data_IF_684112097166
#
_entry.id   IF_684112097166
#
_cell.length_a   1.000
_cell.length_b   1.000
_cell.length_c   1.000
_cell.angle_alpha   90.00
_cell.angle_beta   90.00
_cell.angle_gamma   90.00
#
_symmetry.space_group_name_H-M   'P 1'
#
loop_
_entity.id
_entity.type
_entity.pdbx_description
1 polymer ?
#
# COMPACT_ATOMS: atom_id res chain seq x y z
N UNK A 1 -15.47 0.62 14.51
CA UNK A 1 -15.51 0.90 12.52
C UNK A 1 -15.35 -1.01 12.28
N UNK A 2 -16.17 -1.20 11.52
CA UNK A 2 -15.94 -2.54 11.07
C UNK A 2 -14.69 -2.44 9.87
N UNK A 3 -13.61 -3.30 9.03
CA UNK A 3 -12.87 -2.93 8.61
C UNK A 3 -12.70 -3.06 7.04
N UNK A 4 -12.64 -1.98 6.48
CA UNK A 4 -13.26 -1.98 4.78
C UNK A 4 -12.56 -3.00 4.08
N UNK A 5 -13.47 -3.71 3.86
CA UNK A 5 -13.22 -5.05 2.58
C UNK A 5 -12.47 -4.71 1.52
N UNK A 6 -11.52 -5.26 1.03
CA UNK A 6 -10.95 -5.18 -0.50
C UNK A 6 -11.28 -5.88 -1.42
N UNK A 7 -11.77 -5.53 -2.59
CA UNK A 7 -12.28 -6.50 -3.69
C UNK A 7 -11.26 -7.43 -4.00
N UNK A 8 -10.97 -6.84 -5.20
CA UNK A 8 -9.32 -6.97 -5.44
C UNK A 8 -8.37 -6.14 -6.26
N UNK A 9 -7.08 -6.38 -7.25
CA UNK A 9 -6.41 -5.52 -7.45
C UNK A 9 -6.78 -5.19 -8.34
N UNK A 10 -6.94 -3.64 -9.11
CA UNK A 10 -7.06 -3.41 -9.93
C UNK A 10 -5.73 -2.76 -10.96
N UNK A 11 -4.70 -3.19 -10.48
CA UNK A 11 -3.23 -2.55 -11.36
C UNK A 11 -2.40 -2.54 -10.32
N UNK A 12 -0.87 -2.85 -11.08
CA UNK A 12 0.24 -2.93 -10.33
C UNK A 12 1.26 -2.15 -11.01
N UNK A 13 2.58 -1.55 -10.36
CA UNK A 13 3.67 -1.53 -11.48
C UNK A 13 4.49 -2.40 -11.67
N UNK A 14 4.98 -3.67 -10.66
CA UNK A 14 5.75 -4.86 -10.56
C UNK A 14 5.07 -5.78 -9.74
N UNK A 15 5.36 -6.85 -9.20
CA UNK A 15 5.66 -8.23 -8.56
C UNK A 15 6.42 -8.77 -8.69
N UNK A 16 6.38 -9.87 -7.47
CA UNK A 16 7.36 -11.26 -6.89
C UNK A 16 6.26 -12.27 -7.40
N UNK A 17 6.59 -13.69 -8.20
CA UNK A 17 5.97 -14.44 -8.88
C UNK A 17 5.40 -14.95 -7.17
N UNK A 18 6.50 -14.92 -6.04
CA UNK A 18 5.77 -15.93 -4.79
C UNK A 18 5.12 -14.87 -4.05
N UNK A 19 5.18 -13.70 -4.62
CA UNK A 19 4.85 -12.29 -3.49
C UNK A 19 3.95 -11.46 -4.45
N UNK A 20 2.62 -11.69 -4.75
CA UNK A 20 2.32 -11.10 -5.84
C UNK A 20 1.37 -9.94 -4.78
N UNK A 21 0.65 -9.18 -5.71
CA UNK A 21 -0.13 -8.20 -5.16
C UNK A 21 -1.39 -8.55 -4.34
N UNK A 22 -2.05 -9.82 -5.32
CA UNK A 22 -3.50 -10.08 -4.53
C UNK A 22 -2.73 -11.20 -3.10
N UNK A 23 -1.79 -11.13 -2.72
CA UNK A 23 -1.52 -11.59 -1.21
C UNK A 23 -1.97 -10.63 -0.12
N UNK A 24 -2.11 -8.97 -0.89
CA UNK A 24 -2.82 -8.29 0.34
C UNK A 24 -4.90 -8.32 0.15
N UNK A 25 -5.08 -8.68 -0.10
CA UNK A 25 -6.76 -9.31 -0.09
C UNK A 25 -6.78 -10.56 0.56
N UNK A 26 -5.32 -11.63 1.16
CA UNK A 26 -6.18 -12.35 2.27
C UNK A 26 -6.23 -11.55 3.47
N UNK A 27 -7.37 -11.93 3.69
CA UNK A 27 -7.78 -11.79 5.27
C UNK A 27 -7.06 -13.14 6.56
N UNK A 28 -6.80 -14.33 5.75
CA UNK A 28 -6.33 -15.43 6.78
C UNK A 28 -4.90 -15.49 6.94
N UNK A 29 -4.20 -15.25 5.95
CA UNK A 29 -2.83 -15.08 6.09
C UNK A 29 -2.03 -13.31 5.42
N UNK A 30 -1.33 -13.04 6.60
CA UNK A 30 -0.57 -12.05 6.73
C UNK A 30 0.53 -12.07 5.60
N UNK A 31 0.59 -12.18 4.07
CA UNK A 31 1.66 -12.66 3.13
C UNK A 31 2.26 -10.64 2.67
N UNK A 32 3.41 -10.17 2.55
CA UNK A 32 3.56 -9.15 1.82
C UNK A 32 3.58 -9.48 0.16
N UNK A 33 3.29 -8.27 -0.36
CA UNK A 33 3.49 -7.82 -1.69
C UNK A 33 4.83 -7.38 -1.86
N UNK A 34 5.54 -7.69 -2.47
CA UNK A 34 6.98 -7.54 -3.44
C UNK A 34 7.25 -7.24 -4.62
N UNK A 35 7.80 -6.49 -4.98
CA UNK A 35 8.48 -6.17 -6.37
C UNK A 35 8.91 -7.24 -7.20
N UNK A 36 9.39 -6.92 -8.40
CA UNK A 36 10.44 -8.20 -9.37
C UNK A 36 11.62 -7.86 -8.85
N UNK A 37 12.23 -8.57 -8.66
CA UNK A 37 13.81 -9.06 -8.21
C UNK A 37 14.28 -8.00 -9.43
N UNK A 38 13.96 -8.60 -10.32
CA UNK A 38 14.63 -7.76 -11.82
C UNK A 38 14.16 -5.98 -12.16
N UNK A 39 12.98 -5.81 -11.50
CA UNK A 39 12.99 -4.34 -11.44
C UNK A 39 13.69 -3.20 -10.93
N UNK A 40 14.46 -2.48 -11.50
CA UNK A 40 14.98 -1.43 -10.87
C UNK A 40 13.93 0.35 -10.57
N UNK A 41 13.07 0.21 -10.74
CA UNK A 41 12.29 1.29 -10.54
C UNK A 41 12.10 1.95 -9.51
N UNK A 42 12.85 0.81 -8.29
CA UNK A 42 13.04 1.61 -6.88
C UNK A 42 11.54 2.25 -6.46
N UNK A 43 10.46 2.18 -7.24
CA UNK A 43 9.18 2.46 -6.71
C UNK A 43 8.08 1.62 -6.76
N UNK A 44 7.57 0.87 -6.27
CA UNK A 44 6.01 0.24 -6.27
C UNK A 44 5.04 0.83 -5.99
N UNK A 45 3.92 1.14 -7.28
CA UNK A 45 2.53 1.11 -6.82
C UNK A 45 1.32 0.24 -6.87
N UNK A 46 0.23 0.11 -6.91
CA UNK A 46 -0.42 -0.50 -6.18
C UNK A 46 -1.74 0.21 -6.51
N UNK A 47 -2.94 -0.31 -7.01
CA UNK A 47 -4.40 0.09 -7.30
C UNK A 47 -5.06 -0.87 -6.42
N UNK A 48 -6.15 -0.74 -5.32
CA UNK A 48 -6.96 -1.53 -4.58
C UNK A 48 -7.97 -0.80 -4.75
N UNK A 49 -9.28 -2.06 -5.24
CA UNK A 49 -10.77 -1.97 -5.48
C UNK A 49 -11.17 -1.92 -3.98
N UNK A 50 -12.18 -1.09 -3.48
CA UNK A 50 -12.74 -1.50 -2.13
C UNK A 50 -14.58 -2.19 -2.59
N UNK A 51 -14.80 -2.95 -1.78
CA UNK A 51 -16.05 -3.53 -2.08
C UNK A 51 -17.16 -2.37 -2.61
N UNK A 52 -17.14 -1.57 -1.68
CA UNK A 52 -18.05 0.02 -1.81
C UNK A 52 -17.38 0.89 -1.51
N UNK A 53 -17.44 2.22 -1.81
CA UNK A 53 -17.62 3.26 -1.78
C UNK A 53 -17.91 3.35 0.26
N UNK A 54 -16.30 3.55 0.96
CA UNK A 54 -16.79 4.03 2.33
C UNK A 54 -15.60 5.13 2.81
N UNK A 55 -16.29 5.94 3.46
CA UNK A 55 -15.43 7.15 4.78
C UNK A 55 -13.88 5.75 5.39
N UNK A 56 -12.75 6.12 5.04
CA UNK A 56 -11.79 5.91 5.88
C UNK A 56 -11.30 6.70 6.74
N UNK A 57 -11.01 6.10 8.09
CA UNK A 57 -10.53 6.64 8.94
C UNK A 57 -9.56 6.02 9.71
N UNK A 58 -9.38 5.27 9.43
CA UNK A 58 -7.75 4.62 9.56
C UNK A 58 -7.48 3.75 8.77
N UNK A 59 -6.22 3.63 8.54
CA UNK A 59 -5.10 3.22 7.85
C UNK A 59 -3.70 1.99 8.62
N UNK A 60 -3.89 1.25 8.48
CA UNK A 60 -2.53 0.14 9.23
C UNK A 60 -2.06 -0.41 8.00
N UNK A 61 -0.52 0.33 7.88
CA UNK A 61 0.09 -1.00 6.85
C UNK A 61 1.01 -1.18 7.54
N UNK A 62 1.65 -2.83 7.36
CA UNK A 62 2.60 -3.36 7.29
C UNK A 62 3.47 -3.54 6.42
N UNK A 63 5.24 -2.83 6.92
CA UNK A 63 6.22 -3.14 5.93
C UNK A 63 6.59 -4.01 5.59
N UNK A 64 7.26 -4.26 4.54
CA UNK A 64 8.42 -5.52 4.13
C UNK A 64 9.61 -4.73 3.45
N UNK A 65 10.44 -3.75 3.86
CA UNK A 65 11.15 -3.23 3.43
C UNK A 65 11.17 -1.70 2.52
N UNK A 66 9.93 -1.26 2.18
CA UNK A 66 9.43 0.36 2.04
C UNK A 66 10.35 0.99 2.87
N UNK A 67 10.96 2.39 1.95
CA UNK A 67 11.61 3.29 2.53
C UNK A 67 10.31 4.06 3.35
N UNK A 68 9.54 4.71 2.01
CA UNK A 68 8.80 6.11 1.80
C UNK A 68 7.44 5.09 1.32
N UNK A 69 6.59 5.64 1.81
CA UNK A 69 4.74 5.02 1.70
C UNK A 69 3.83 6.89 1.47
N UNK A 70 3.07 6.65 0.11
CA UNK A 70 2.16 7.49 0.03
C UNK A 70 0.46 6.72 -0.29
N UNK A 71 -0.02 7.53 0.17
CA UNK A 71 -1.47 6.38 0.32
C UNK A 71 -2.61 7.69 -0.46
N UNK A 72 -2.87 7.19 -2.10
CA UNK A 72 -4.01 7.78 -2.57
C UNK A 72 -5.45 7.37 -2.11
N UNK A 73 -6.49 7.83 -2.73
CA UNK A 73 -7.84 7.88 -2.78
C UNK A 73 -8.81 8.46 -3.97
N UNK A 74 -9.68 7.54 -4.61
CA UNK A 74 -10.33 7.65 -5.46
C UNK A 74 -11.47 7.00 -5.56
N UNK A 75 -12.52 7.88 -6.38
CA UNK A 75 -13.69 6.52 -6.55
C UNK A 75 -13.61 6.58 -8.47
N UNK A 76 -14.26 5.12 -8.52
CA UNK A 76 -13.90 4.85 -10.07
C UNK A 76 -15.17 5.05 -10.90
N UNK A 77 -16.60 5.36 -10.25
CA UNK A 77 -16.74 6.64 -10.58
C UNK A 77 -16.28 8.29 -10.95
N UNK A 78 -15.34 8.60 -10.79
CA UNK A 78 -14.71 9.88 -11.21
C UNK A 78 -14.45 9.67 -13.10
N UNK A 79 -14.70 10.52 -13.40
CA UNK A 79 -13.23 11.12 -14.91
C UNK A 79 -11.74 10.38 -14.64
N UNK A 80 -11.95 9.44 -15.93
CA UNK A 80 -10.79 8.95 -16.01
C UNK A 80 -9.06 9.73 -15.93
N UNK A 81 -9.55 11.20 -16.00
CA UNK A 81 -8.93 12.84 -16.37
C UNK A 81 -8.16 12.73 -14.52
N UNK A 82 -9.36 12.84 -13.44
CA UNK A 82 -8.99 13.38 -12.50
C UNK A 82 -8.19 12.12 -11.18
N UNK A 83 -7.03 12.84 -11.18
CA UNK A 83 -6.53 12.22 -10.29
C UNK A 83 -6.90 12.04 -8.83
N UNK A 84 -5.81 10.87 -8.74
CA UNK A 84 -6.54 10.71 -6.82
C UNK A 84 -5.84 11.58 -5.88
N UNK A 85 -6.27 11.90 -4.72
CA UNK A 85 -6.80 12.54 -3.52
C UNK A 85 -5.51 12.05 -2.55
N UNK A 86 -4.54 12.29 -2.50
CA UNK A 86 -3.66 12.41 -1.29
C UNK A 86 -4.71 12.11 0.01
N UNK A 87 -4.45 10.73 0.80
CA UNK A 87 -5.19 10.37 1.89
C UNK A 87 -3.83 10.21 3.05
N UNK A 88 -2.95 9.99 2.74
CA UNK A 88 -1.43 9.87 3.42
C UNK A 88 -0.52 10.61 3.05
N UNK A 89 0.21 11.42 3.06
CA UNK A 89 0.81 11.92 2.36
C UNK A 89 2.54 11.38 2.58
N UNK A 90 3.38 11.59 1.57
CA UNK A 90 4.57 10.63 2.03
C UNK A 90 5.13 10.78 3.39
N UNK A 91 5.37 9.58 3.56
CA UNK A 91 6.19 9.41 4.60
C UNK A 91 7.17 8.23 4.83
N UNK A 92 8.08 8.61 5.67
CA UNK A 92 9.37 7.87 6.22
C UNK A 92 8.85 6.03 6.77
N UNK A 93 9.37 5.34 6.67
CA UNK A 93 8.56 4.01 6.99
C UNK A 93 9.78 3.07 7.75
N UNK A 94 10.88 3.65 7.45
CA UNK A 94 12.04 3.40 7.54
C UNK A 94 13.05 4.85 7.21
N UNK A 95 14.33 4.07 8.53
CA UNK A 95 15.26 5.48 8.43
C UNK A 95 16.29 5.49 7.40
N UNK A 96 17.28 6.42 7.10
CA UNK A 96 18.27 5.87 5.68
C UNK A 96 18.87 5.03 6.06
N UNK A 97 19.69 4.86 7.51
CA UNK A 97 20.65 3.57 7.86
C UNK A 97 19.54 2.45 7.81
N UNK A 98 18.54 2.23 8.62
CA UNK A 98 17.81 0.88 8.15
C UNK A 98 17.93 0.58 6.97
N UNK A 99 17.57 1.26 5.89
CA UNK A 99 17.05 1.17 4.44
C UNK A 99 18.45 0.50 4.07
N UNK A 100 19.40 1.09 4.42
CA UNK A 100 20.53 0.58 3.45
C UNK A 100 21.46 -0.62 4.16
N UNK A 101 21.29 -0.83 5.59
CA UNK A 101 21.77 -1.62 6.60
C UNK A 101 20.96 -3.29 6.10
N UNK A 102 19.31 -2.89 5.26
CA UNK A 102 18.38 -3.88 5.36
C UNK A 102 17.88 -4.09 6.29
N UNK A 103 17.75 -3.13 7.73
CA UNK A 103 17.18 -3.63 9.10
C UNK A 103 16.01 -3.24 9.76
N UNK A 104 15.39 -3.75 9.91
CA UNK A 104 14.14 -3.36 10.75
C UNK A 104 12.66 -3.43 9.91
N UNK A 105 12.94 -4.22 8.67
CA UNK A 105 12.43 -4.17 7.72
C UNK A 105 10.72 -4.27 7.46
N UNK A 106 10.69 -4.76 9.08
CA UNK A 106 8.71 -5.27 8.94
C UNK A 106 7.97 -4.61 10.30
N UNK A 107 8.07 -3.22 10.27
CA UNK A 107 7.45 -2.49 11.14
C UNK A 107 5.74 -2.37 10.55
N UNK A 108 4.94 -2.21 11.80
CA UNK A 108 3.82 -1.62 11.12
C UNK A 108 3.37 0.04 11.54
N UNK A 109 2.83 0.65 10.45
CA UNK A 109 2.55 1.77 11.06
C UNK A 109 0.74 2.50 10.85
N UNK A 110 0.62 3.06 11.93
CA UNK A 110 -0.78 3.58 11.66
C UNK A 110 -1.25 4.68 11.57
N UNK A 111 -2.02 5.19 10.49
CA UNK A 111 -2.44 6.35 10.26
C UNK A 111 -4.04 6.61 10.61
N UNK A 112 -4.42 7.86 11.24
CA UNK A 112 -5.43 8.33 11.77
C UNK A 112 -5.99 9.96 10.77
N UNK A 113 -7.55 9.69 11.23
CA UNK A 113 -7.75 11.10 10.54
C UNK A 113 -6.81 11.79 11.73
N UNK A 114 -5.85 13.04 11.26
CA UNK A 114 -5.67 14.08 12.48
C UNK A 114 -6.48 15.07 12.25
N UNK A 115 -6.71 14.85 13.83
CA UNK A 115 -6.71 16.55 14.09
C UNK A 115 -5.42 17.31 14.68
#
# INVERSE_FOLDING_TARGET
>A
MAPVKISYVVSFSSQDPKYPAENLLSEDSVRPWLGCPQDRSRQLSLELQLERASPIGFVDVGNCGCALLQIEVGRSSWPRDRPYVTLVPTVALMTPEDSKLDRNRCGVRMFKEGK
#
